data_IF_694532492741
#
_entry.id   IF_694532492741
#
_cell.length_a   1.000
_cell.length_b   1.000
_cell.length_c   1.000
_cell.angle_alpha   90.00
_cell.angle_beta   90.00
_cell.angle_gamma   90.00
#
_symmetry.space_group_name_H-M   'P 1'
#
loop_
_entity.id
_entity.type
_entity.pdbx_description
1 polymer ?
#
# COMPACT_ATOMS: atom_id res chain seq x y z
N UNK A 1 -71.53 -9.67 -40.16
CA UNK A 1 -70.03 -8.70 -40.75
C UNK A 1 -69.54 -8.12 -39.36
N UNK A 2 -68.84 -9.30 -38.51
CA UNK A 2 -68.20 -8.92 -37.53
C UNK A 2 -66.69 -8.63 -38.02
N UNK A 3 -65.96 -7.42 -37.80
CA UNK A 3 -64.73 -7.25 -37.96
C UNK A 3 -63.64 -7.19 -36.52
N UNK A 4 -62.87 -7.99 -36.89
CA UNK A 4 -61.64 -8.78 -35.79
C UNK A 4 -60.74 -7.13 -36.06
N UNK A 5 -60.56 -6.50 -34.84
CA UNK A 5 -59.11 -5.84 -34.57
C UNK A 5 -58.28 -6.68 -34.11
N UNK A 6 -57.37 -7.12 -34.78
CA UNK A 6 -55.73 -7.92 -34.25
C UNK A 6 -55.33 -6.16 -33.63
N UNK A 7 -54.82 -6.37 -32.47
CA UNK A 7 -53.95 -5.44 -31.38
C UNK A 7 -52.46 -6.32 -31.31
N UNK A 8 -51.85 -5.94 -32.07
CA UNK A 8 -50.41 -5.85 -32.17
C UNK A 8 -49.75 -5.75 -31.14
N UNK A 9 -49.51 -6.43 -30.03
CA UNK A 9 -48.23 -6.44 -29.11
C UNK A 9 -47.30 -6.04 -29.44
N UNK A 10 -46.73 -4.67 -29.33
CA UNK A 10 -45.40 -4.57 -29.40
C UNK A 10 -44.21 -4.91 -28.17
N UNK A 11 -43.98 -5.97 -27.70
CA UNK A 11 -43.20 -6.45 -26.96
C UNK A 11 -41.48 -5.41 -26.81
N UNK A 12 -41.53 -4.19 -26.30
CA UNK A 12 -40.07 -3.84 -26.13
C UNK A 12 -39.45 -4.30 -25.29
N UNK A 13 -39.01 -5.77 -26.27
CA UNK A 13 -37.34 -5.68 -25.20
C UNK A 13 -36.54 -5.25 -24.80
N UNK A 14 -36.76 -4.90 -23.53
CA UNK A 14 -35.52 -3.97 -22.96
C UNK A 14 -34.45 -5.18 -22.62
N UNK A 15 -33.36 -4.89 -23.74
CA UNK A 15 -31.89 -5.13 -23.29
C UNK A 15 -31.42 -4.53 -22.31
N UNK A 16 -30.94 -5.20 -20.75
CA UNK A 16 -30.26 -4.78 -20.06
C UNK A 16 -28.82 -5.32 -20.29
N UNK A 17 -28.81 -4.29 -20.76
CA UNK A 17 -27.20 -4.05 -21.10
C UNK A 17 -25.94 -4.39 -20.11
N UNK A 18 -25.93 -5.54 -19.80
CA UNK A 18 -25.04 -6.03 -18.41
C UNK A 18 -23.75 -4.73 -19.09
N UNK A 19 -23.68 -3.45 -18.29
CA UNK A 19 -22.25 -2.73 -17.84
C UNK A 19 -21.20 -4.24 -17.26
N UNK A 20 -20.50 -4.70 -17.98
CA UNK A 20 -19.12 -5.22 -17.24
C UNK A 20 -18.51 -4.15 -17.02
N UNK A 21 -18.95 -3.59 -15.46
CA UNK A 21 -18.03 -2.52 -14.73
C UNK A 21 -16.63 -3.19 -14.34
N UNK A 22 -15.89 -3.45 -15.25
CA UNK A 22 -14.28 -3.59 -15.16
C UNK A 22 -14.12 -3.15 -13.68
N UNK A 23 -14.33 -3.53 -12.75
CA UNK A 23 -14.36 -3.38 -11.33
C UNK A 23 -12.61 -3.73 -11.29
N UNK A 24 -11.92 -2.76 -11.00
CA UNK A 24 -9.96 -3.37 -10.91
C UNK A 24 -10.19 -4.19 -9.83
N UNK A 25 -10.00 -5.35 -9.73
CA UNK A 25 -9.43 -6.21 -8.98
C UNK A 25 -8.76 -6.18 -8.23
N UNK A 26 -8.72 -4.83 -6.92
CA UNK A 26 -7.99 -4.28 -5.90
C UNK A 26 -8.13 -5.37 -5.02
N UNK A 27 -6.84 -5.98 -4.40
CA UNK A 27 -6.63 -6.96 -3.39
C UNK A 27 -6.07 -8.06 -4.14
N UNK A 28 -5.45 -7.84 -5.58
CA UNK A 28 -4.48 -8.69 -5.95
C UNK A 28 -3.11 -8.18 -5.42
N UNK A 29 -1.78 -9.25 -5.47
CA UNK A 29 -0.66 -9.07 -5.95
C UNK A 29 -0.55 -8.87 -7.28
N UNK A 30 0.68 -7.83 -7.77
CA UNK A 30 0.93 -7.60 -9.41
C UNK A 30 1.56 -8.76 -9.88
N UNK A 31 1.80 -8.96 -10.55
CA UNK A 31 2.84 -9.75 -11.64
C UNK A 31 4.11 -9.67 -11.40
N UNK A 32 4.67 -8.42 -11.35
CA UNK A 32 5.46 -7.45 -11.24
C UNK A 32 5.22 -5.78 -10.89
N UNK A 33 6.09 -5.10 -10.56
CA UNK A 33 6.19 -3.92 -10.22
C UNK A 33 5.89 -2.82 -11.42
N UNK A 34 5.67 -3.17 -12.47
CA UNK A 34 5.25 -2.00 -13.57
C UNK A 34 3.72 -2.32 -13.95
N UNK A 35 2.95 -3.48 -12.88
CA UNK A 35 1.93 -4.00 -12.98
C UNK A 35 1.16 -3.42 -11.35
N UNK A 36 1.74 -2.67 -11.16
CA UNK A 36 1.21 -2.62 -9.71
C UNK A 36 -0.75 -1.73 -9.81
N UNK A 37 -1.35 -1.22 -9.18
CA UNK A 37 -2.56 -0.65 -9.51
C UNK A 37 -2.99 0.33 -7.86
N UNK A 38 -2.03 1.44 -7.49
CA UNK A 38 -2.26 1.48 -6.36
C UNK A 38 -3.65 2.37 -6.10
N UNK A 39 -3.79 2.94 -4.29
CA UNK A 39 -4.65 3.74 -4.53
C UNK A 39 -4.79 4.99 -5.10
N UNK A 40 -5.85 5.84 -5.73
CA UNK A 40 -5.75 7.49 -6.55
C UNK A 40 -6.57 8.07 -5.12
N UNK A 41 -6.06 9.47 -5.22
CA UNK A 41 -6.11 10.41 -4.29
C UNK A 41 -7.92 10.44 -4.64
N UNK A 42 -8.26 10.52 -3.55
CA UNK A 42 -9.80 10.53 -3.43
C UNK A 42 -10.20 9.07 -2.50
N UNK A 43 -9.82 7.81 -3.11
CA UNK A 43 -9.81 7.25 -2.21
C UNK A 43 -10.08 6.80 -0.72
N UNK A 44 -10.58 5.63 -0.01
CA UNK A 44 -9.85 5.49 1.39
C UNK A 44 -9.27 3.99 1.29
N UNK A 45 -8.21 4.56 2.45
CA UNK A 45 -7.48 3.25 2.60
C UNK A 45 -8.45 2.04 3.32
N UNK A 46 -7.60 0.90 2.92
CA UNK A 46 -8.66 -0.38 3.76
C UNK A 46 -8.72 -0.27 5.17
N UNK A 47 -9.47 -0.93 5.61
CA UNK A 47 -9.83 -1.52 7.35
C UNK A 47 -8.93 -2.89 6.88
N UNK A 48 -7.15 -2.49 7.21
CA UNK A 48 -6.62 -3.94 7.66
C UNK A 48 -5.78 -3.45 8.78
N UNK A 49 -5.57 -4.84 9.59
CA UNK A 49 -4.79 -5.30 10.84
C UNK A 49 -3.10 -5.62 10.16
N UNK A 50 -2.41 -4.39 10.88
CA UNK A 50 -0.59 -4.79 10.92
C UNK A 50 -0.31 -4.59 12.53
N UNK A 51 0.96 -5.29 13.16
CA UNK A 51 1.54 -5.69 13.86
C UNK A 51 2.65 -4.16 14.38
N UNK A 52 2.57 -4.06 15.40
CA UNK A 52 3.93 -3.20 15.77
C UNK A 52 5.03 -4.08 16.09
N UNK A 53 5.84 -3.45 16.09
CA UNK A 53 7.36 -3.70 16.72
C UNK A 53 7.67 -5.18 17.30
N UNK A 54 6.72 -5.19 18.25
CA UNK A 54 6.51 -5.44 19.41
C UNK A 54 5.46 -6.71 19.27
N UNK A 55 4.92 -6.66 18.12
CA UNK A 55 4.12 -7.86 17.52
C UNK A 55 3.09 -7.46 17.97
N UNK A 56 2.06 -6.59 19.08
CA UNK A 56 1.13 -5.99 18.99
C UNK A 56 0.35 -6.11 17.65
N UNK A 57 -0.98 -6.38 17.43
CA UNK A 57 -1.62 -5.93 16.75
C UNK A 57 -2.51 -4.49 16.67
N UNK A 58 -2.38 -4.06 15.13
CA UNK A 58 -3.10 -2.49 15.54
C UNK A 58 -4.04 -2.41 13.95
N UNK A 59 -4.79 -1.79 14.16
CA UNK A 59 -5.72 -1.27 13.17
C UNK A 59 -4.95 -0.02 12.10
N UNK A 60 -4.74 -0.37 11.02
CA UNK A 60 -4.63 0.86 9.91
C UNK A 60 -5.57 2.10 10.15
N UNK A 61 -6.54 1.93 10.48
CA UNK A 61 -7.84 2.56 10.69
C UNK A 61 -8.31 3.49 12.07
N UNK A 62 -7.44 2.85 13.29
CA UNK A 62 -7.29 2.95 14.40
C UNK A 62 -6.56 4.50 14.15
N UNK A 63 -4.87 4.13 13.86
CA UNK A 63 -4.47 5.43 13.64
C UNK A 63 -4.44 6.09 12.52
N UNK A 64 -4.97 5.96 11.41
CA UNK A 64 -5.18 7.64 10.94
C UNK A 64 -6.52 8.25 11.40
N UNK A 65 -7.16 7.60 12.53
CA UNK A 65 -8.42 8.12 12.83
C UNK A 65 -7.58 9.19 13.73
N UNK A 66 -6.86 9.01 14.52
CA UNK A 66 -6.06 9.78 15.85
C UNK A 66 -5.24 11.41 14.87
N UNK A 67 -4.36 10.97 14.38
CA UNK A 67 -3.90 12.21 13.30
C UNK A 67 -3.93 11.38 11.36
N UNK A 68 -3.86 12.82 10.90
CA UNK A 68 -3.10 12.73 9.58
C UNK A 68 -1.95 11.80 9.51
N UNK A 69 -2.12 10.88 8.59
CA UNK A 69 -0.97 9.95 8.45
C UNK A 69 0.06 10.48 7.34
N UNK A 70 0.89 10.06 7.13
CA UNK A 70 2.30 9.86 5.69
C UNK A 70 2.74 7.87 6.11
N UNK A 71 2.07 7.64 5.31
CA UNK A 71 2.20 5.88 4.75
C UNK A 71 3.08 5.57 4.02
N UNK A 72 4.30 5.43 4.11
CA UNK A 72 5.26 4.85 3.93
C UNK A 72 5.33 3.28 3.29
N UNK A 73 5.30 2.97 2.07
CA UNK A 73 5.64 1.32 1.60
C UNK A 73 7.08 1.39 1.47
N UNK A 74 7.78 0.22 2.32
CA UNK A 74 9.40 -0.09 1.92
C UNK A 74 9.33 -1.47 2.01
N UNK A 75 10.64 -1.80 1.31
CA UNK A 75 11.00 -3.52 0.97
C UNK A 75 11.30 -3.78 2.19
N UNK A 76 12.04 -3.61 3.25
CA UNK A 76 12.49 -3.67 4.54
C UNK A 76 14.05 -3.20 5.08
N UNK A 77 14.55 -3.55 6.10
CA UNK A 77 15.43 -3.02 6.91
C UNK A 77 16.95 -3.14 5.79
N UNK A 78 17.04 -4.07 5.49
CA UNK A 78 17.97 -4.76 4.54
C UNK A 78 18.28 -3.74 3.22
N UNK A 79 17.51 -3.08 2.83
CA UNK A 79 17.15 -2.19 1.45
C UNK A 79 17.81 -1.17 1.77
N UNK A 80 19.35 -0.41 1.54
CA UNK A 80 19.53 0.97 1.44
C UNK A 80 19.28 2.08 0.98
N UNK A 81 18.40 2.04 -0.45
CA UNK A 81 17.50 2.78 -0.42
C UNK A 81 16.25 3.16 0.20
N UNK A 82 15.77 2.16 0.98
CA UNK A 82 14.48 2.35 1.76
C UNK A 82 15.01 3.12 3.12
N UNK A 83 16.48 3.01 3.64
CA UNK A 83 17.11 3.13 4.70
C UNK A 83 17.38 4.79 4.41
N UNK A 84 17.58 5.03 3.42
CA UNK A 84 18.23 6.55 3.01
C UNK A 84 16.97 6.97 2.69
N UNK A 85 16.02 6.60 2.35
CA UNK A 85 14.44 7.24 2.10
C UNK A 85 14.16 7.62 3.75
N UNK A 86 14.08 6.44 4.72
CA UNK A 86 13.67 7.04 6.00
C UNK A 86 14.76 7.78 6.68
N UNK A 87 16.06 8.28 6.16
CA UNK A 87 16.72 9.11 7.09
C UNK A 87 16.20 10.31 6.42
N UNK A 88 16.17 10.89 5.35
CA UNK A 88 15.28 12.07 4.83
C UNK A 88 14.31 12.31 5.15
N UNK A 89 13.27 11.57 5.64
CA UNK A 89 12.45 11.72 6.79
C UNK A 89 12.57 11.84 7.77
N UNK A 90 13.28 11.55 8.42
CA UNK A 90 13.86 11.64 9.83
C UNK A 90 14.30 13.63 9.83
N UNK A 91 14.79 13.97 9.11
CA UNK A 91 15.27 15.39 8.63
C UNK A 91 14.09 16.53 8.49
N UNK A 92 13.22 15.70 7.98
CA UNK A 92 12.04 16.63 8.36
C UNK A 92 10.87 16.50 8.98
N UNK A 93 10.76 15.43 9.62
CA UNK A 93 10.05 14.59 10.73
C UNK A 93 9.35 15.21 11.61
N UNK A 94 10.09 16.67 12.23
CA UNK A 94 9.76 17.33 13.49
C UNK A 94 8.67 18.41 12.70
N UNK A 95 9.27 19.29 11.26
CA UNK A 95 8.08 19.81 10.34
C UNK A 95 6.50 19.07 10.78
N UNK A 96 6.80 17.56 10.17
CA UNK A 96 5.45 16.86 9.30
C UNK A 96 4.89 16.78 10.88
N UNK A 97 5.67 16.19 11.91
CA UNK A 97 4.57 16.45 13.26
C UNK A 97 4.03 17.66 13.81
N UNK A 98 4.74 19.12 13.50
CA UNK A 98 4.36 20.63 14.17
C UNK A 98 3.37 20.71 13.11
N UNK A 99 3.07 20.30 11.37
CA UNK A 99 1.59 20.22 11.01
C UNK A 99 0.53 19.23 11.60
N UNK A 100 1.21 18.04 12.29
CA UNK A 100 0.22 17.59 12.76
C UNK A 100 0.43 15.96 12.52
N UNK A 101 1.22 15.67 11.40
CA UNK A 101 1.10 14.37 11.15
C UNK A 101 1.73 13.19 12.03
N UNK A 102 1.43 11.99 11.66
CA UNK A 102 2.55 11.01 11.98
C UNK A 102 2.86 10.25 10.95
N UNK A 103 4.34 9.49 11.09
CA UNK A 103 4.82 8.61 9.91
C UNK A 103 4.67 7.30 10.29
N UNK A 104 3.90 5.94 9.58
CA UNK A 104 3.76 4.90 9.58
C UNK A 104 4.73 3.92 8.68
N UNK A 105 5.38 3.54 8.74
CA UNK A 105 6.49 2.85 7.92
C UNK A 105 5.83 1.41 8.09
N UNK A 106 5.43 0.98 6.76
CA UNK A 106 4.84 -0.42 6.45
C UNK A 106 5.88 -1.16 5.17
N UNK A 107 6.13 -2.53 5.98
CA UNK A 107 6.98 -3.51 5.90
C UNK A 107 6.38 -4.86 5.99
N UNK A 108 6.66 -5.83 4.79
CA UNK A 108 6.25 -6.88 4.88
C UNK A 108 7.68 -7.81 5.54
N UNK A 109 8.15 -7.29 6.68
CA UNK A 109 9.41 -8.06 7.42
C UNK A 109 8.34 -7.94 8.80
N UNK A 110 8.67 -9.59 9.44
CA UNK A 110 8.27 -9.72 11.02
C UNK A 110 8.17 -8.62 11.78
N UNK A 111 7.82 -8.50 12.54
CA UNK A 111 7.61 -7.81 14.05
C UNK A 111 9.06 -7.68 14.71
N UNK A 112 9.77 -8.76 14.56
CA UNK A 112 11.27 -9.24 15.32
C UNK A 112 12.52 -8.76 14.08
N UNK A 113 12.28 -8.52 13.28
CA UNK A 113 12.85 -7.53 12.58
C UNK A 113 12.82 -6.51 12.37
N UNK A 114 11.47 -5.99 12.34
CA UNK A 114 10.97 -4.25 12.50
C UNK A 114 11.85 -3.68 13.60
N UNK A 115 11.69 -4.71 14.93
CA UNK A 115 12.31 -4.61 16.41
C UNK A 115 14.12 -4.53 16.56
N UNK A 116 14.87 -4.71 15.60
CA UNK A 116 15.69 -4.75 15.40
C UNK A 116 16.40 -3.77 14.72
N UNK A 117 15.50 -3.11 13.50
CA UNK A 117 15.89 -2.19 12.58
C UNK A 117 15.29 -1.20 14.09
N UNK A 118 14.57 -0.60 14.32
CA UNK A 118 13.79 0.24 16.03
C UNK A 118 15.34 0.53 16.78
N UNK A 119 16.07 -0.73 17.07
CA UNK A 119 17.15 -0.39 17.99
C UNK A 119 18.18 0.30 17.02
N UNK A 120 18.63 0.12 15.71
CA UNK A 120 19.13 0.79 14.72
C UNK A 120 19.03 2.12 14.82
N UNK A 121 17.91 2.50 15.03
CA UNK A 121 17.46 3.98 14.55
C UNK A 121 17.06 4.75 15.70
N UNK A 122 17.28 6.12 16.02
CA UNK A 122 16.34 6.90 16.65
C UNK A 122 15.35 7.41 15.99
N UNK A 123 13.76 6.87 15.17
CA UNK A 123 13.05 7.57 14.93
C UNK A 123 11.77 7.53 15.68
N UNK A 124 11.19 8.64 15.60
CA UNK A 124 9.99 8.66 15.81
C UNK A 124 8.57 7.77 14.81
N UNK A 125 9.34 7.75 13.58
CA UNK A 125 8.58 6.84 12.32
C UNK A 125 8.04 5.65 13.54
N UNK A 126 6.59 4.95 13.52
CA UNK A 126 6.12 3.99 13.86
C UNK A 126 6.44 3.38 12.40
N UNK A 127 7.22 2.02 13.15
CA UNK A 127 7.34 0.64 12.05
C UNK A 127 6.61 -0.50 12.47
N UNK A 128 5.86 -0.43 11.10
CA UNK A 128 4.58 -1.68 10.86
C UNK A 128 4.74 -2.90 9.99
N UNK A 129 4.17 -4.08 10.61
CA UNK A 129 4.42 -5.22 9.86
C UNK A 129 3.40 -5.34 9.13
N UNK A 130 3.77 -5.59 8.11
CA UNK A 130 2.47 -6.39 7.25
C UNK A 130 2.52 -8.06 6.77
N UNK A 131 3.02 -8.62 7.62
CA UNK A 131 3.63 -10.09 7.93
C UNK A 131 2.58 -10.64 6.79
N UNK A 132 1.58 -10.53 6.66
CA UNK A 132 0.44 -11.51 6.00
C UNK A 132 -0.07 -10.35 4.53
N UNK A 133 0.71 -9.34 4.30
CA UNK A 133 0.57 -8.87 3.08
C UNK A 133 -0.58 -8.52 2.89
N UNK A 134 -1.24 -8.15 3.78
CA UNK A 134 -2.87 -7.97 3.38
C UNK A 134 -3.07 -6.10 2.83
N UNK A 135 -2.23 -5.37 3.78
CA UNK A 135 -2.36 -4.12 3.40
C UNK A 135 -1.44 -3.25 2.14
N UNK A 136 -0.44 -4.01 2.31
CA UNK A 136 0.19 -4.43 0.71
C UNK A 136 -0.73 -4.22 -0.42
N UNK A 137 -1.16 -5.97 -0.36
CA UNK A 137 -2.30 -6.06 -1.24
C UNK A 137 -3.49 -5.22 -1.22
N UNK A 138 -4.04 -4.83 -0.50
CA UNK A 138 -4.92 -3.68 -0.78
C UNK A 138 -4.68 -2.36 -0.90
N UNK A 139 -3.90 -1.92 -0.57
CA UNK A 139 -3.04 -0.42 -1.60
C UNK A 139 -2.91 -0.77 -2.73
N UNK A 140 -2.56 -1.90 -3.20
CA UNK A 140 -2.50 -2.13 -4.61
C UNK A 140 -1.06 -1.77 -4.81
N UNK A 141 -0.03 -2.20 -4.42
CA UNK A 141 1.21 -1.70 -4.34
C UNK A 141 2.22 -3.05 -4.24
N UNK A 142 1.38 -3.97 -3.82
CA UNK A 142 2.49 -5.44 -3.72
C UNK A 142 2.42 -6.22 -5.16
N UNK A 143 3.72 -6.53 -5.42
CA UNK A 143 4.26 -7.09 -6.47
C UNK A 143 5.11 -8.64 -6.29
N UNK A 144 4.78 -9.53 -7.20
CA UNK A 144 5.44 -10.84 -7.33
C UNK A 144 6.93 -10.65 -7.49
N UNK A 145 8.22 -11.41 -6.74
CA UNK A 145 9.18 -10.86 -7.22
C UNK A 145 9.85 -12.39 -8.13
N UNK A 146 10.79 -12.27 -9.17
CA UNK A 146 11.10 -13.02 -9.65
C UNK A 146 11.97 -14.39 -9.71
N UNK A 147 11.69 -15.22 -9.82
CA UNK A 147 12.63 -16.45 -8.85
C UNK A 147 14.26 -16.03 -8.99
N UNK A 148 14.66 -15.44 -10.24
CA UNK A 148 15.89 -15.71 -9.81
C UNK A 148 16.84 -14.31 -9.14
N UNK A 149 15.65 -13.01 -8.99
CA UNK A 149 16.11 -11.86 -8.06
C UNK A 149 16.00 -12.82 -6.90
N UNK A 150 14.92 -13.59 -6.49
CA UNK A 150 14.58 -14.34 -5.50
C UNK A 150 15.68 -14.67 -4.56
N UNK A 151 16.04 -16.15 -5.55
CA UNK A 151 17.26 -16.74 -5.08
C UNK A 151 18.69 -15.54 -5.17
N UNK A 152 18.84 -14.45 -5.95
CA UNK A 152 20.05 -13.45 -5.28
C UNK A 152 19.71 -13.05 -4.03
N UNK A 153 18.79 -12.18 -3.53
CA UNK A 153 18.34 -12.04 -2.37
C UNK A 153 19.11 -13.15 -1.32
N UNK A 154 18.04 -14.26 -1.75
CA UNK A 154 18.37 -15.56 -0.59
C UNK A 154 19.83 -15.49 -0.50
N UNK A 155 20.75 -15.48 -1.21
CA UNK A 155 22.36 -15.72 -1.20
C UNK A 155 22.99 -14.50 -0.27
N UNK A 156 21.89 -13.06 -0.50
CA UNK A 156 22.48 -12.35 0.53
C UNK A 156 22.44 -12.41 1.88
N UNK A 157 21.69 -13.62 2.50
CA UNK A 157 20.71 -13.93 3.51
C UNK A 157 19.28 -13.25 3.93
N UNK A 158 18.85 -12.37 2.70
CA UNK A 158 17.76 -12.10 2.75
C UNK A 158 16.58 -12.80 3.16
N UNK A 159 15.92 -12.93 3.38
CA UNK A 159 14.76 -13.82 3.52
C UNK A 159 12.80 -13.27 3.53
N UNK A 160 12.47 -13.65 1.99
CA UNK A 160 11.25 -12.51 1.47
C UNK A 160 10.21 -12.73 2.23
N UNK A 161 9.06 -12.63 2.56
CA UNK A 161 7.53 -13.15 3.17
C UNK A 161 6.97 -13.20 1.91
N UNK A 162 6.43 -14.25 2.13
CA UNK A 162 5.82 -15.33 1.03
C UNK A 162 4.45 -14.90 1.22
N UNK A 163 3.54 -15.12 0.32
CA UNK A 163 1.78 -15.72 0.02
C UNK A 163 2.06 -17.02 0.41
N UNK A 164 0.33 -17.17 0.52
CA UNK A 164 0.06 -18.50 1.08
C UNK A 164 0.31 -19.52 0.08
N UNK A 165 0.67 -19.17 -1.27
CA UNK A 165 1.27 -19.97 -2.74
C UNK A 165 2.25 -19.74 -2.87
N UNK A 166 3.43 -19.35 -1.71
CA UNK A 166 4.86 -19.41 -1.39
C UNK A 166 5.48 -18.26 -2.51
N UNK A 167 5.20 -17.08 -3.02
CA UNK A 167 5.81 -16.65 -3.70
C UNK A 167 5.94 -15.55 -2.47
N UNK A 168 7.27 -14.89 -3.18
CA UNK A 168 7.97 -13.97 -2.37
C UNK A 168 7.05 -12.76 -3.04
N UNK A 169 6.66 -11.88 -1.91
CA UNK A 169 6.10 -10.24 -2.03
C UNK A 169 6.81 -8.95 -1.98
N UNK A 170 6.77 -8.16 -2.64
CA UNK A 170 7.37 -6.84 -2.09
C UNK A 170 6.29 -5.70 -2.63
N UNK A 171 6.57 -4.90 -1.73
CA UNK A 171 6.08 -3.48 -2.49
C UNK A 171 6.78 -2.50 -2.77
N UNK A 172 6.01 -2.33 -4.26
CA UNK A 172 6.60 -0.83 -4.78
C UNK A 172 6.77 0.07 -3.84
N UNK A 173 8.01 0.77 -3.74
CA UNK A 173 8.22 2.17 -2.61
C UNK A 173 6.98 3.07 -3.19
N UNK A 174 6.38 3.16 -2.19
CA UNK A 174 5.29 4.71 -2.37
C UNK A 174 4.89 5.11 -0.93
N UNK A 175 4.62 6.46 -1.47
CA UNK A 175 4.17 7.11 0.09
C UNK A 175 2.93 7.62 -0.47
N UNK A 176 2.01 7.15 0.93
CA UNK A 176 0.63 8.09 0.96
C UNK A 176 0.21 8.98 1.92
N UNK A 177 -0.37 10.04 1.84
CA UNK A 177 -0.77 10.65 3.05
C UNK A 177 -2.21 10.65 2.97
N UNK A 178 -2.96 10.30 4.03
CA UNK A 178 -4.05 10.24 4.66
C UNK A 178 -4.94 11.22 5.72
N UNK A 179 -5.71 11.45 5.22
CA UNK A 179 -6.59 12.30 6.55
C UNK A 179 -7.45 11.52 7.24
N UNK A 180 -7.79 12.14 8.46
CA UNK A 180 -8.23 11.39 9.67
C UNK A 180 -9.42 10.29 9.10
N UNK A 181 -9.94 10.40 7.94
CA UNK A 181 -10.73 9.88 7.98
C UNK A 181 -10.31 8.42 6.44
N UNK A 182 -8.86 8.36 6.62
CA UNK A 182 -8.04 7.80 5.54
C UNK A 182 -8.51 7.72 4.25
N UNK A 183 -9.14 8.61 3.88
CA UNK A 183 -8.83 9.22 2.21
C UNK A 183 -7.26 9.71 2.29
N UNK A 184 -7.15 9.26 0.70
CA UNK A 184 -5.76 9.84 0.33
C UNK A 184 -6.19 11.19 -0.52
N UNK A 185 -4.87 11.94 0.30
CA UNK A 185 -5.13 13.25 -0.13
C UNK A 185 -4.09 12.95 -1.35
N UNK A 186 -2.58 12.32 -0.94
CA UNK A 186 -1.51 12.31 -2.05
C UNK A 186 -1.06 10.93 -2.30
N UNK A 187 -0.42 10.57 -3.54
CA UNK A 187 0.40 9.23 -3.33
C UNK A 187 1.70 9.56 -4.52
N UNK A 188 2.62 8.84 -4.02
CA UNK A 188 3.82 8.81 -5.51
C UNK A 188 4.14 6.78 -4.96
N UNK A 189 3.80 6.16 -6.13
CA UNK A 189 4.30 5.60 -6.23
C UNK A 189 5.10 4.96 -7.87
N UNK A 190 6.60 4.34 -7.15
CA UNK A 190 7.49 4.46 -8.25
C UNK A 190 7.92 2.86 -8.40
N UNK A 191 7.84 2.43 -9.88
CA UNK A 191 8.36 0.42 -9.72
C UNK A 191 9.69 0.59 -9.59
N UNK A 192 10.21 1.91 -9.69
CA UNK A 192 12.04 1.32 -9.80
C UNK A 192 12.15 1.49 -8.40
N UNK A 193 12.49 0.73 -8.19
CA UNK A 193 13.02 1.16 -6.50
C UNK A 193 13.78 1.65 -5.93
N UNK A 194 14.53 2.40 -6.60
CA UNK A 194 15.94 2.99 -6.50
C UNK A 194 15.66 4.55 -6.40
N UNK A 195 14.18 4.62 -7.35
CA UNK A 195 14.04 6.37 -7.28
C UNK A 195 12.44 6.29 -6.41
N UNK A 196 12.88 7.93 -5.25
CA UNK A 196 11.95 7.76 -4.20
C UNK A 196 11.70 9.47 -4.22
N UNK A 197 10.84 10.21 -3.80
CA UNK A 197 10.16 11.56 -3.60
C UNK A 197 11.43 12.08 -2.84
N UNK A 198 11.89 13.02 -3.28
CA UNK A 198 12.40 14.32 -2.06
C UNK A 198 11.73 14.58 -1.37
N UNK A 199 12.67 14.88 0.61
CA UNK A 199 12.22 15.17 1.38
C UNK A 199 11.42 16.67 1.46
N UNK A 200 11.74 17.21 0.28
CA UNK A 200 11.02 18.80 0.19
C UNK A 200 9.79 18.57 -0.75
N UNK A 201 9.67 17.45 -1.40
CA UNK A 201 8.10 17.09 -2.05
C UNK A 201 7.67 16.81 -1.32
N UNK A 202 7.55 15.67 -0.26
CA UNK A 202 6.91 15.45 0.91
C UNK A 202 6.44 16.52 1.64
N UNK A 203 7.17 17.79 2.23
CA UNK A 203 6.63 18.56 2.76
C UNK A 203 5.64 19.37 1.95
N UNK A 204 6.17 19.60 0.93
CA UNK A 204 5.53 20.66 -0.24
C UNK A 204 3.92 19.91 -0.08
N UNK A 205 3.60 18.63 -0.51
CA UNK A 205 2.49 17.77 -0.28
C UNK A 205 1.36 17.98 1.02
N UNK A 206 2.44 18.38 2.17
CA UNK A 206 2.06 17.61 3.40
C UNK A 206 1.43 19.61 3.90
#
# INVERSE_FOLDING_TARGET
>A
MKRLVAMAMLMFGCIAGASNAYALERGTIAEDADSVTPLLNGQVAPKTTLKMADGSPVSLQALTMQKPSIVLFYRGGWCPYCNEQLAQLKDIEKDLVDMGYQILAISPESPDRLQEQKLETEFLVTLLSDDKLDTIREFGVGFYLDTVTELKYKTYGINLTKDESGNSVLPAPSIFMLNKKGQVLFSYVNPDFKVRPSADLVLAVA
#
